data_IF_209642477662
#
_entry.id   IF_209642477662
#
_cell.length_a   1.000
_cell.length_b   1.000
_cell.length_c   1.000
_cell.angle_alpha   90.00
_cell.angle_beta   90.00
_cell.angle_gamma   90.00
#
_symmetry.space_group_name_H-M   'P 1'
#
loop_
_entity.id
_entity.type
_entity.pdbx_description
1 polymer ?
#
# COMPACT_ATOMS: atom_id res chain seq x y z
N UNK A 1 22.08 7.79 -31.81
CA UNK A 1 21.69 6.88 -31.47
C UNK A 1 20.37 6.77 -31.10
N UNK A 2 19.38 6.09 -31.89
CA UNK A 2 18.28 5.09 -31.73
C UNK A 2 17.85 5.07 -30.20
N UNK A 3 16.82 3.97 -29.36
CA UNK A 3 16.84 3.34 -28.51
C UNK A 3 17.11 1.94 -28.79
N UNK A 4 16.90 1.79 -30.02
CA UNK A 4 17.37 0.16 -29.76
C UNK A 4 18.95 0.34 -30.04
N UNK A 5 19.37 1.28 -30.78
CA UNK A 5 20.69 1.05 -30.60
C UNK A 5 21.45 1.28 -29.02
N UNK A 6 20.77 2.04 -28.24
CA UNK A 6 21.18 2.04 -26.81
C UNK A 6 21.26 0.50 -26.08
N UNK A 7 19.90 -0.38 -26.60
CA UNK A 7 19.63 -1.17 -25.97
C UNK A 7 20.43 -2.04 -26.49
N UNK A 8 20.88 -2.54 -27.73
CA UNK A 8 21.74 -3.18 -28.33
C UNK A 8 23.22 -3.23 -27.58
N UNK A 9 23.87 -2.10 -27.57
CA UNK A 9 24.83 -1.52 -26.42
C UNK A 9 25.10 -1.99 -25.79
N UNK A 10 24.04 -1.98 -24.57
CA UNK A 10 23.53 -2.46 -23.31
C UNK A 10 23.81 -3.80 -23.15
N UNK A 11 22.83 -4.45 -23.60
CA UNK A 11 23.15 -5.89 -23.82
C UNK A 11 24.56 -6.36 -23.96
N UNK A 12 24.98 -6.09 -25.13
CA UNK A 12 26.43 -6.12 -25.75
C UNK A 12 27.49 -6.43 -24.27
N UNK A 13 27.45 -5.28 -23.59
CA UNK A 13 27.68 -5.40 -22.12
C UNK A 13 27.41 -5.97 -21.45
N UNK A 14 26.57 -6.74 -21.31
CA UNK A 14 25.72 -6.88 -20.40
C UNK A 14 25.19 -6.38 -18.99
N UNK A 15 24.85 -5.14 -19.26
CA UNK A 15 24.18 -3.94 -18.85
C UNK A 15 22.70 -4.84 -18.28
N UNK A 16 22.56 -4.66 -19.44
CA UNK A 16 20.95 -5.26 -19.77
C UNK A 16 20.51 -5.82 -19.08
N UNK A 17 20.95 -6.93 -18.76
CA UNK A 17 20.91 -8.43 -17.48
C UNK A 17 20.44 -7.53 -16.06
N UNK A 18 21.40 -6.60 -16.04
CA UNK A 18 21.52 -6.03 -14.41
C UNK A 18 20.32 -5.36 -13.88
N UNK A 19 19.63 -4.11 -15.40
CA UNK A 19 18.78 -3.65 -15.02
C UNK A 19 17.75 -4.42 -14.93
N UNK A 20 17.21 -5.43 -15.90
CA UNK A 20 15.91 -6.11 -16.22
C UNK A 20 16.20 -7.01 -14.95
N UNK A 21 16.56 -7.58 -14.15
CA UNK A 21 16.46 -8.21 -13.05
C UNK A 21 16.53 -8.14 -11.97
N UNK A 22 16.57 -6.46 -11.83
CA UNK A 22 16.30 -5.51 -10.76
C UNK A 22 14.77 -5.21 -10.06
N UNK A 23 14.11 -6.38 -10.30
CA UNK A 23 12.26 -6.30 -9.86
C UNK A 23 12.85 -6.70 -8.09
N UNK A 24 12.21 -6.03 -6.97
CA UNK A 24 12.27 -6.30 -5.73
C UNK A 24 11.07 -6.52 -5.46
N UNK A 25 10.94 -7.73 -4.23
CA UNK A 25 9.74 -7.46 -3.14
C UNK A 25 9.32 -6.42 -2.49
N UNK A 26 8.14 -6.14 -1.95
CA UNK A 26 7.60 -4.73 -0.88
C UNK A 26 7.31 -5.27 -0.37
N UNK A 27 7.91 -4.78 0.94
CA UNK A 27 6.88 -5.24 2.37
C UNK A 27 5.93 -4.02 2.70
N UNK A 28 4.54 -3.69 2.81
CA UNK A 28 3.92 -2.63 2.80
C UNK A 28 3.41 -2.90 4.76
N UNK A 29 3.30 -1.72 5.32
CA UNK A 29 3.11 -1.89 6.78
C UNK A 29 2.49 -0.57 6.82
N UNK A 30 1.17 -0.57 7.19
CA UNK A 30 0.75 0.36 7.64
C UNK A 30 -0.25 0.82 9.09
N UNK A 31 -0.41 1.98 9.55
CA UNK A 31 -1.22 1.86 10.83
C UNK A 31 -2.01 3.71 11.00
N UNK A 32 -2.82 3.41 11.11
CA UNK A 32 -3.52 4.74 11.55
C UNK A 32 -2.81 5.46 12.66
N UNK A 33 -3.29 6.60 12.51
CA UNK A 33 -2.51 7.71 13.05
C UNK A 33 -2.79 7.74 14.83
N UNK A 34 -2.36 6.97 15.52
CA UNK A 34 -2.28 6.77 16.99
C UNK A 34 -0.62 6.89 17.73
N UNK A 35 0.18 8.23 18.08
CA UNK A 35 1.51 8.28 18.36
C UNK A 35 2.01 7.51 18.99
N UNK A 36 1.71 6.89 20.06
CA UNK A 36 2.30 6.22 20.98
C UNK A 36 2.97 4.67 20.67
N UNK A 37 2.01 4.11 19.53
CA UNK A 37 2.28 2.89 19.47
C UNK A 37 2.62 2.19 17.71
N UNK A 38 2.76 3.49 16.95
CA UNK A 38 3.13 3.73 15.58
C UNK A 38 4.31 2.84 15.36
N UNK A 39 5.49 3.37 15.72
CA UNK A 39 6.75 2.80 15.46
C UNK A 39 6.85 1.50 15.60
N UNK A 40 6.55 1.41 16.72
CA UNK A 40 6.17 0.05 17.17
C UNK A 40 5.72 -0.65 16.49
N UNK A 41 4.43 -0.69 16.25
CA UNK A 41 3.29 -1.42 15.39
C UNK A 41 4.12 -1.76 13.95
N UNK A 42 4.46 -0.71 13.29
CA UNK A 42 4.89 -0.61 12.28
C UNK A 42 6.27 -1.88 12.02
N UNK A 43 7.26 -1.51 12.97
CA UNK A 43 8.58 -2.25 12.77
C UNK A 43 7.94 -3.74 13.12
N UNK A 44 6.85 -4.02 14.12
CA UNK A 44 6.41 -5.32 14.13
C UNK A 44 5.73 -6.01 12.65
N UNK A 45 5.01 -5.27 12.30
CA UNK A 45 4.23 -5.89 10.72
C UNK A 45 5.19 -5.97 9.52
N UNK A 46 6.40 -5.23 9.96
CA UNK A 46 7.53 -5.52 8.45
C UNK A 46 8.32 -6.78 9.13
N UNK A 47 8.57 -6.78 10.60
CA UNK A 47 9.50 -8.09 10.84
C UNK A 47 8.77 -9.15 10.77
N UNK A 48 7.47 -9.01 11.21
CA UNK A 48 6.89 -10.40 10.81
C UNK A 48 6.24 -10.93 9.72
N UNK A 49 6.72 -9.80 8.27
CA UNK A 49 6.73 -10.45 7.03
C UNK A 49 8.07 -10.83 6.80
N UNK A 50 9.12 -10.18 6.91
CA UNK A 50 10.40 -10.61 6.62
C UNK A 50 10.51 -12.15 7.41
N UNK A 51 10.31 -12.10 8.63
CA UNK A 51 10.50 -14.12 8.98
C UNK A 51 9.63 -14.74 8.64
N UNK A 52 8.25 -14.54 7.80
CA UNK A 52 7.29 -15.57 7.30
C UNK A 52 6.97 -15.58 6.14
N UNK A 53 8.16 -14.79 5.19
CA UNK A 53 8.23 -15.09 3.46
C UNK A 53 9.32 -15.44 3.53
N UNK A 54 9.27 -16.50 2.84
CA UNK A 54 10.89 -16.91 2.22
C UNK A 54 11.07 -16.90 0.83
N UNK A 55 12.96 -16.56 0.92
CA UNK A 55 13.26 -16.10 -0.58
C UNK A 55 12.81 -14.72 -0.61
N UNK A 56 12.83 -13.80 -0.12
CA UNK A 56 12.46 -12.51 -0.72
C UNK A 56 13.83 -12.05 -1.27
N UNK A 57 13.69 -11.18 -2.47
CA UNK A 57 14.58 -10.69 -3.28
C UNK A 57 14.47 -8.70 -3.12
N UNK A 58 15.56 -8.46 -2.64
CA UNK A 58 15.83 -6.75 -2.75
C UNK A 58 15.23 -6.24 -1.84
N UNK A 59 14.16 -6.50 -0.76
CA UNK A 59 12.94 -6.58 -0.35
C UNK A 59 13.29 -4.74 0.20
N UNK A 60 11.99 -4.29 -0.59
CA UNK A 60 11.91 -2.80 -0.26
C UNK A 60 10.62 -2.56 1.08
N UNK A 61 11.01 -1.77 1.73
CA UNK A 61 10.29 -2.11 3.15
C UNK A 61 9.27 -0.37 3.39
N UNK A 62 8.17 -0.58 3.08
CA UNK A 62 7.28 0.71 3.39
C UNK A 62 6.35 1.08 4.32
N UNK A 63 6.78 1.42 4.95
CA UNK A 63 6.15 2.07 6.45
C UNK A 63 5.06 3.84 6.42
N UNK A 64 4.00 3.09 6.64
CA UNK A 64 3.23 4.36 6.28
C UNK A 64 2.27 4.50 7.69
N UNK A 65 1.85 5.78 7.77
CA UNK A 65 1.25 6.02 8.79
C UNK A 65 -0.51 6.83 8.38
N UNK A 66 -1.12 6.32 8.34
CA UNK A 66 -2.68 7.22 7.87
C UNK A 66 -3.64 6.19 7.49
N UNK A 67 -4.63 6.56 7.56
CA UNK A 67 -5.89 5.89 7.31
C UNK A 67 -6.26 5.01 6.12
N UNK A 68 -6.97 4.08 5.95
CA UNK A 68 -6.61 2.95 5.29
C UNK A 68 -8.03 3.83 4.31
N UNK A 69 -8.59 4.59 4.35
CA UNK A 69 -9.73 5.38 3.77
C UNK A 69 -9.09 6.51 3.13
N UNK A 70 -7.58 7.10 3.46
CA UNK A 70 -6.91 8.02 3.14
C UNK A 70 -6.40 8.08 1.45
N UNK A 71 -7.02 7.86 0.06
CA UNK A 71 -6.33 7.73 -0.85
C UNK A 71 -5.12 8.58 -1.51
N UNK A 72 -4.92 9.07 -0.62
CA UNK A 72 -3.45 10.57 -0.99
C UNK A 72 -2.47 10.16 -0.50
N UNK A 73 -2.14 8.71 0.08
CA UNK A 73 -1.34 8.38 0.92
C UNK A 73 -0.05 8.15 0.38
N UNK A 74 1.70 8.57 0.70
CA UNK A 74 2.82 8.77 -0.20
C UNK A 74 3.07 7.67 -0.43
N UNK A 75 3.03 6.38 0.81
CA UNK A 75 3.97 5.47 0.30
C UNK A 75 3.15 4.67 -0.44
N UNK A 76 1.86 4.70 -0.22
CA UNK A 76 0.96 3.89 -1.51
C UNK A 76 1.00 4.44 -2.55
N UNK A 77 1.27 5.97 -2.53
CA UNK A 77 1.48 6.18 -4.27
C UNK A 77 3.09 6.01 -5.35
N UNK A 78 3.78 5.80 -3.86
CA UNK A 78 5.00 5.05 -4.11
C UNK A 78 5.45 4.15 -4.84
N UNK A 79 4.61 3.00 -3.93
CA UNK A 79 3.76 1.66 -4.58
C UNK A 79 3.62 1.28 -5.52
N UNK A 80 2.26 2.65 -5.99
CA UNK A 80 2.00 2.18 -7.64
C UNK A 80 3.03 3.06 -8.46
N UNK A 81 3.61 3.96 -7.97
CA UNK A 81 5.09 4.03 -9.44
C UNK A 81 5.53 3.03 -9.42
N UNK A 82 6.13 2.92 -8.12
CA UNK A 82 7.05 1.20 -8.71
C UNK A 82 6.26 0.37 -9.70
N UNK A 83 5.46 0.12 -9.40
CA UNK A 83 4.52 -0.90 -9.96
C UNK A 83 4.33 -0.55 -11.69
N UNK A 84 4.10 0.33 -11.61
CA UNK A 84 3.66 0.72 -13.04
C UNK A 84 4.77 1.08 -13.68
N UNK A 85 6.66 1.21 -13.59
CA UNK A 85 7.47 1.48 -14.02
C UNK A 85 8.15 -0.12 -13.58
N UNK A 86 7.59 -1.18 -13.54
CA UNK A 86 8.24 -2.21 -13.57
C UNK A 86 9.00 -3.11 -12.71
N UNK A 87 9.08 -1.90 -11.19
CA UNK A 87 9.98 -2.28 -10.56
C UNK A 87 9.86 -3.24 -9.13
N UNK A 88 8.47 -4.08 -9.14
CA UNK A 88 7.98 -4.51 -8.34
C UNK A 88 8.08 -6.14 -8.51
N UNK A 89 8.21 -7.00 -7.75
CA UNK A 89 8.07 -8.35 -7.89
C UNK A 89 6.66 -8.95 -7.01
N UNK A 90 6.44 -9.25 -6.22
CA UNK A 90 5.38 -8.88 -5.03
C UNK A 90 5.40 -8.20 -4.18
N UNK A 91 4.12 -7.95 -4.07
CA UNK A 91 3.70 -7.04 -2.84
C UNK A 91 3.01 -7.52 -1.33
N UNK A 92 3.57 -7.64 -0.47
CA UNK A 92 3.00 -8.74 0.99
C UNK A 92 2.69 -7.70 2.17
N UNK A 93 1.46 -8.38 2.57
CA UNK A 93 0.59 -7.03 3.60
C UNK A 93 0.15 -8.33 4.52
N UNK A 94 0.59 -7.79 5.97
CA UNK A 94 -0.36 -8.78 6.78
C UNK A 94 -2.31 -9.17 6.72
N UNK A 95 -2.73 -7.47 6.12
CA UNK A 95 -4.01 -8.05 5.86
C UNK A 95 -4.34 -6.85 4.86
N UNK A 96 -5.28 -7.55 3.78
CA UNK A 96 -5.97 -6.20 3.07
C UNK A 96 -5.84 -5.13 3.26
N UNK A 97 -6.92 -4.57 4.36
CA UNK A 97 -7.17 -3.62 5.27
C UNK A 97 -5.93 -2.55 5.27
N UNK A 98 -4.68 -3.19 5.17
CA UNK A 98 -3.41 -2.46 5.33
C UNK A 98 -3.11 -1.44 3.88
N UNK A 99 -3.37 -1.99 2.86
CA UNK A 99 -3.35 -1.81 1.51
C UNK A 99 -4.13 -0.64 1.44
N UNK A 100 -5.24 -1.07 1.51
CA UNK A 100 -6.66 0.04 1.12
C UNK A 100 -7.65 -0.65 1.96
N UNK A 101 -8.61 0.30 2.35
CA UNK A 101 -9.67 0.22 3.40
C UNK A 101 -11.13 -0.67 2.04
N UNK A 102 -11.16 0.63 1.15
CA UNK A 102 -11.81 0.08 -0.21
C UNK A 102 -11.01 0.25 -1.91
N UNK A 103 -11.71 -0.54 -2.54
CA UNK A 103 -10.88 -0.63 -3.85
C UNK A 103 -9.85 -1.86 -3.96
N UNK A 104 -9.35 -2.43 -3.18
CA UNK A 104 -8.46 -3.42 -3.59
C UNK A 104 -8.88 -4.23 -4.69
N UNK A 105 -9.63 -4.48 -4.98
CA UNK A 105 -10.19 -5.63 -6.32
C UNK A 105 -9.34 -4.62 -7.31
N UNK A 106 -9.81 -3.34 -7.56
CA UNK A 106 -9.15 -2.30 -8.51
C UNK A 106 -7.15 -2.53 -8.62
N UNK A 107 -7.14 -2.25 -7.37
CA UNK A 107 -5.78 -2.34 -6.89
C UNK A 107 -4.84 -3.72 -7.47
N UNK A 108 -5.64 -4.95 -6.87
CA UNK A 108 -5.54 -6.16 -7.69
C UNK A 108 -5.30 -6.76 -8.70
N UNK A 109 -6.30 -5.86 -9.88
CA UNK A 109 -6.41 -5.79 -10.75
C UNK A 109 -4.95 -4.98 -11.81
N UNK A 110 -5.33 -4.21 -11.42
CA UNK A 110 -3.64 -3.23 -11.70
C UNK A 110 -2.44 -3.51 -11.76
N UNK A 111 -2.32 -4.12 -10.10
CA UNK A 111 -1.13 -4.97 -10.33
C UNK A 111 -1.00 -6.58 -11.21
N UNK A 112 -1.81 -7.05 -11.63
CA UNK A 112 -1.91 -8.00 -12.07
C UNK A 112 -1.64 -7.86 -13.56
N UNK A 113 -1.95 -6.38 -14.43
CA UNK A 113 -1.38 -6.24 -15.60
C UNK A 113 0.24 -6.08 -15.47
N UNK A 114 0.73 -5.53 -14.70
CA UNK A 114 2.15 -5.48 -14.40
C UNK A 114 2.76 -6.67 -13.72
N UNK A 115 2.12 -7.75 -13.99
CA UNK A 115 2.68 -9.10 -13.44
C UNK A 115 3.34 -9.09 -11.69
N UNK A 116 2.59 -8.13 -11.33
CA UNK A 116 2.85 -8.21 -9.52
C UNK A 116 1.49 -8.48 -9.15
N UNK A 117 1.49 -9.50 -7.72
CA UNK A 117 0.74 -10.42 -7.10
C UNK A 117 0.75 -9.99 -5.91
N UNK A 118 -0.12 -9.45 -4.72
CA UNK A 118 0.02 -9.12 -3.58
C UNK A 118 0.00 -10.48 -2.84
N UNK A 119 0.43 -10.32 -1.63
CA UNK A 119 0.59 -11.92 -1.30
C UNK A 119 -0.21 -11.45 0.54
N UNK A 120 -1.41 -11.29 0.74
CA UNK A 120 -1.86 -11.78 2.35
C UNK A 120 -0.92 -12.40 3.23
N UNK A 121 -0.13 -12.39 4.40
CA UNK A 121 0.30 -12.99 5.27
C UNK A 121 -0.30 -12.85 6.61
N UNK A 122 -1.28 -13.31 7.04
CA UNK A 122 -2.01 -12.80 8.21
C UNK A 122 -1.71 -12.83 9.39
N UNK A 123 -0.93 -11.98 10.44
CA UNK A 123 -0.71 -11.92 11.81
C UNK A 123 -1.66 -12.35 12.75
N UNK A 124 -2.23 -13.80 13.39
CA UNK A 124 -3.41 -13.39 13.85
C UNK A 124 -3.04 -12.48 15.63
N UNK A 125 -1.89 -12.08 16.06
CA UNK A 125 -2.07 -11.20 16.91
C UNK A 125 -2.42 -9.72 16.51
N UNK A 126 -2.20 -9.06 15.39
CA UNK A 126 -2.45 -7.78 14.75
C UNK A 126 -4.30 -8.35 14.60
N UNK A 127 -4.88 -9.27 14.63
CA UNK A 127 -6.39 -9.24 14.02
C UNK A 127 -7.48 -8.35 14.71
N UNK A 128 -6.90 -8.17 16.26
CA UNK A 128 -7.77 -7.11 17.07
C UNK A 128 -7.44 -5.59 16.40
N UNK A 129 -6.11 -5.19 16.26
CA UNK A 129 -5.60 -4.25 16.05
C UNK A 129 -6.43 -3.46 14.70
N UNK A 130 -6.48 -4.57 14.15
CA UNK A 130 -7.34 -4.35 12.40
C UNK A 130 -8.73 -4.21 12.74
N UNK A 131 -9.19 -5.01 13.31
CA UNK A 131 -10.77 -4.61 13.86
C UNK A 131 -10.99 -3.55 14.79
N UNK A 132 -10.08 -3.26 15.49
CA UNK A 132 -10.31 -1.77 16.16
C UNK A 132 -10.31 -0.59 14.93
N UNK A 133 -9.45 -0.44 14.14
CA UNK A 133 -8.86 0.05 13.18
C UNK A 133 -10.28 0.39 12.79
N UNK A 134 -11.14 -0.84 12.19
CA UNK A 134 -11.93 -0.89 11.03
C UNK A 134 -13.57 0.04 11.82
N UNK A 135 -13.26 -0.24 12.73
CA UNK A 135 -14.35 0.27 13.83
C UNK A 135 -14.39 1.97 13.56
N UNK A 136 -13.14 2.59 13.99
CA UNK A 136 -12.42 3.64 14.44
C UNK A 136 -13.00 4.23 13.01
N UNK A 137 -12.92 3.96 11.68
CA UNK A 137 -12.58 4.43 10.58
C UNK A 137 -14.00 4.77 9.92
N UNK A 138 -14.87 3.19 10.16
CA UNK A 138 -16.18 3.70 9.87
C UNK A 138 -16.73 5.08 10.97
N UNK A 139 -16.98 4.58 12.47
CA UNK A 139 -17.20 5.93 13.21
C UNK A 139 -16.70 7.23 12.56
N UNK A 140 -15.35 7.39 11.88
CA UNK A 140 -15.10 8.85 11.61
C UNK A 140 -15.83 9.07 10.07
N UNK A 141 -16.33 8.18 9.49
CA UNK A 141 -16.81 8.07 8.09
C UNK A 141 -18.07 8.64 8.32
N UNK A 142 -19.19 7.89 9.45
CA UNK A 142 -20.66 8.35 10.04
C UNK A 142 -20.24 9.56 10.16
N UNK A 143 -19.38 9.94 11.35
CA UNK A 143 -19.06 11.53 11.82
C UNK A 143 -19.42 12.12 10.51
N UNK A 144 -18.41 12.16 9.82
CA UNK A 144 -18.52 12.84 8.47
C UNK A 144 -19.48 13.00 7.69
N UNK A 145 -20.14 12.51 7.52
CA UNK A 145 -21.28 12.03 6.58
C UNK A 145 -22.44 12.78 7.71
N UNK A 146 -22.70 12.60 9.24
CA UNK A 146 -23.52 13.26 9.86
C UNK A 146 -23.59 14.50 9.72
N UNK A 147 -22.30 14.65 9.81
CA UNK A 147 -21.65 16.81 9.82
C UNK A 147 -21.85 17.47 8.17
N UNK A 148 -21.69 16.83 7.38
CA UNK A 148 -22.21 17.07 6.24
C UNK A 148 -23.71 17.23 5.78
N UNK A 149 -24.58 16.49 6.44
CA UNK A 149 -26.18 16.21 6.24
C UNK A 149 -26.67 17.51 7.00
N UNK A 150 -25.95 17.72 8.21
CA UNK A 150 -26.51 18.69 9.36
C UNK A 150 -25.90 19.75 8.57
N UNK A 151 -25.03 20.40 7.51
CA UNK A 151 -24.43 21.30 7.03
C UNK A 151 -25.60 21.78 6.09
N UNK A 152 -26.21 20.77 5.25
CA UNK A 152 -26.90 20.80 4.18
C UNK A 152 -28.70 21.35 4.48
N UNK A 153 -28.90 20.51 5.60
CA UNK A 153 -29.94 21.03 6.42
C UNK A 153 -30.10 22.41 6.69
N UNK A 154 -28.80 22.63 7.65
CA UNK A 154 -28.78 23.92 8.15
C UNK A 154 -29.05 25.10 6.74
N UNK A 155 -28.36 24.72 5.49
CA UNK A 155 -28.49 25.74 4.59
C UNK A 155 -29.74 25.88 3.82
N UNK A 156 -30.67 25.14 3.87
CA UNK A 156 -31.25 24.64 3.18
C UNK A 156 -32.94 25.95 3.96
N UNK A 157 -32.61 25.62 5.54
CA UNK A 157 -33.14 26.68 6.31
C UNK A 157 -33.18 28.22 5.86
N UNK A 158 -31.87 28.30 5.53
CA UNK A 158 -31.59 29.75 5.96
C UNK A 158 -31.93 30.20 4.12
N UNK A 159 -32.14 29.80 2.88
CA UNK A 159 -32.67 29.65 2.13
C UNK A 159 -34.14 29.69 2.00
N UNK A 160 -34.84 29.82 2.51
CA UNK A 160 -36.33 29.68 2.65
C UNK A 160 -36.53 31.06 3.67
#
# INVERSE_FOLDING_TARGET
>A
MTREDLLDYLDKEGMLCDISLEKRDVIYARVSSNEQKTKSDLDRQAMFLIENVDNLINPLVLKEVGSGLNDKRKKLMELINLVCNDQVRNIYVTYKDRLTRFGFNYLEEMFKNHDVQIVVVKDKKEEKDVKEELVDDMMSLIASFSGKLYGMRSKNKKEK
#
